data_IF_646879406733
#
_entry.id   IF_646879406733
#
_cell.length_a   1.000
_cell.length_b   1.000
_cell.length_c   1.000
_cell.angle_alpha   90.00
_cell.angle_beta   90.00
_cell.angle_gamma   90.00
#
_symmetry.space_group_name_H-M   'P 1'
#
loop_
_entity.id
_entity.type
_entity.pdbx_description
1 polymer ?
#
# COMPACT_ATOMS: atom_id res chain seq x y z
N UNK A 1 -33.93 15.86 -24.30
CA UNK A 1 -32.61 15.16 -24.51
C UNK A 1 -32.26 14.83 -22.89
N UNK A 2 -32.13 14.35 -22.72
CA UNK A 2 -31.92 13.67 -21.55
C UNK A 2 -29.86 14.32 -21.87
N UNK A 3 -29.46 15.47 -21.13
CA UNK A 3 -28.20 15.12 -21.21
C UNK A 3 -27.35 14.30 -20.53
N UNK A 4 -26.70 13.24 -20.87
CA UNK A 4 -26.54 12.31 -19.63
C UNK A 4 -24.77 12.40 -19.43
N UNK A 5 -24.20 13.77 -20.63
CA UNK A 5 -23.39 13.68 -20.35
C UNK A 5 -22.54 14.28 -18.80
N UNK A 6 -23.28 15.22 -17.87
CA UNK A 6 -22.61 15.50 -16.80
C UNK A 6 -22.64 14.06 -15.70
N UNK A 7 -23.43 12.62 -16.36
CA UNK A 7 -23.20 11.49 -15.87
C UNK A 7 -22.35 10.74 -16.31
N UNK A 8 -21.49 10.85 -16.77
CA UNK A 8 -20.73 10.06 -17.73
C UNK A 8 -19.74 10.55 -17.29
N UNK A 9 -18.73 9.47 -16.79
CA UNK A 9 -17.43 9.94 -16.61
C UNK A 9 -16.79 9.58 -17.83
N UNK A 10 -16.05 10.89 -18.02
CA UNK A 10 -15.29 10.88 -19.46
C UNK A 10 -14.34 9.29 -19.41
N UNK A 11 -14.23 8.78 -21.06
CA UNK A 11 -13.62 7.84 -21.11
C UNK A 11 -12.11 7.56 -20.31
N UNK A 12 -11.45 9.11 -20.93
CA UNK A 12 -10.12 9.12 -20.13
C UNK A 12 -9.57 8.77 -18.81
N UNK A 13 -10.76 9.34 -18.10
CA UNK A 13 -10.76 9.15 -16.28
C UNK A 13 -11.48 7.65 -15.75
N UNK A 14 -11.88 6.84 -17.19
CA UNK A 14 -12.26 5.46 -16.66
C UNK A 14 -11.11 4.67 -17.06
N UNK A 15 -10.08 5.23 -17.98
CA UNK A 15 -9.46 4.48 -18.54
C UNK A 15 -8.13 4.33 -17.17
N UNK A 16 -7.89 5.84 -16.32
CA UNK A 16 -6.81 6.19 -15.61
C UNK A 16 -6.60 5.33 -14.45
N UNK A 17 -8.18 4.72 -14.42
CA UNK A 17 -8.48 4.07 -12.87
C UNK A 17 -8.55 2.59 -12.90
N UNK A 18 -7.38 2.15 -13.51
CA UNK A 18 -7.39 0.64 -14.21
C UNK A 18 -7.08 -0.56 -12.91
N UNK A 19 -8.73 -1.71 -12.82
CA UNK A 19 -8.30 -2.12 -11.36
C UNK A 19 -9.21 -1.91 -10.47
N UNK A 20 -10.11 -1.10 -10.65
CA UNK A 20 -10.82 -0.05 -9.81
C UNK A 20 -11.66 -1.64 -8.58
N UNK A 21 -11.32 -1.78 -7.54
CA UNK A 21 -11.66 -2.89 -6.91
C UNK A 21 -12.82 -2.61 -5.75
N UNK A 22 -14.14 -3.04 -5.59
CA UNK A 22 -15.17 -3.25 -4.74
C UNK A 22 -14.79 -4.11 -3.88
N UNK A 23 -13.94 -3.31 -2.63
CA UNK A 23 -13.75 -3.97 -1.20
C UNK A 23 -14.26 -3.29 -0.16
N UNK A 24 -15.26 -3.89 0.64
CA UNK A 24 -15.15 -3.21 2.25
C UNK A 24 -14.88 -3.78 2.95
N UNK A 25 -13.59 -4.53 3.08
CA UNK A 25 -12.38 -4.80 4.60
C UNK A 25 -11.08 -4.66 3.97
N UNK A 26 -10.55 -4.73 4.60
CA UNK A 26 -8.69 -5.25 4.75
C UNK A 26 -8.61 -6.44 4.67
N UNK A 27 -9.41 -7.50 4.92
CA UNK A 27 -9.24 -8.95 4.45
C UNK A 27 -9.19 -9.07 3.20
N UNK A 28 -10.75 -8.51 2.15
CA UNK A 28 -10.63 -8.41 0.70
C UNK A 28 -9.63 -7.97 0.37
N UNK A 29 -8.94 -7.16 0.57
CA UNK A 29 -7.98 -6.32 -0.27
C UNK A 29 -6.59 -7.56 -0.09
N UNK A 30 -6.41 -7.55 1.37
CA UNK A 30 -5.02 -8.48 1.44
C UNK A 30 -5.42 -10.06 0.47
N UNK A 31 -6.59 -10.52 0.57
CA UNK A 31 -6.99 -11.63 -0.57
C UNK A 31 -6.62 -11.59 -2.18
N UNK A 32 -7.05 -10.19 -2.41
CA UNK A 32 -6.87 -9.80 -3.62
C UNK A 32 -5.33 -9.43 -3.60
N UNK A 33 -4.42 -8.95 -2.87
CA UNK A 33 -3.18 -8.47 -2.94
C UNK A 33 -2.39 -10.26 -3.18
N UNK A 34 -2.54 -10.87 -2.10
CA UNK A 34 -2.12 -12.13 -2.36
C UNK A 34 -2.24 -13.21 -3.48
N UNK A 35 -3.26 -12.82 -4.06
CA UNK A 35 -3.55 -13.47 -5.43
C UNK A 35 -2.88 -12.69 -6.21
N UNK A 36 -2.44 -11.59 -6.42
CA UNK A 36 -1.84 -10.83 -7.78
C UNK A 36 -0.97 -9.72 -7.75
N UNK A 37 -0.21 -9.91 -6.32
CA UNK A 37 0.99 -8.71 -6.05
C UNK A 37 2.03 -8.81 -6.65
N UNK A 38 2.26 -10.35 -7.58
CA UNK A 38 3.15 -10.81 -8.43
C UNK A 38 2.70 -10.85 -10.05
N UNK A 39 1.50 -10.93 -10.38
CA UNK A 39 1.11 -10.49 -11.39
C UNK A 39 0.38 -9.11 -12.01
N UNK A 40 -0.27 -8.17 -11.28
CA UNK A 40 -1.00 -7.27 -11.71
C UNK A 40 -0.07 -6.13 -11.07
N UNK A 41 0.17 -4.67 -12.19
CA UNK A 41 0.70 -3.30 -12.40
C UNK A 41 0.14 -2.30 -11.19
N UNK A 42 -1.03 -2.80 -10.96
CA UNK A 42 -1.93 -1.28 -10.21
C UNK A 42 -3.01 -1.89 -9.85
N UNK A 43 -3.76 -2.06 -8.54
CA UNK A 43 -5.13 -1.70 -8.38
C UNK A 43 -5.76 0.06 -7.55
N UNK A 44 -7.13 -0.03 -8.12
CA UNK A 44 -7.37 0.72 -7.45
C UNK A 44 -8.17 0.66 -6.32
N UNK A 45 -8.20 1.37 -4.78
CA UNK A 45 -8.82 0.99 -3.59
C UNK A 45 -10.08 1.97 -3.18
N UNK A 46 -11.21 1.61 -3.52
CA UNK A 46 -12.16 2.67 -2.49
C UNK A 46 -11.99 3.02 -1.03
N UNK A 47 -11.65 4.24 -0.77
CA UNK A 47 -11.20 4.25 0.44
C UNK A 47 -11.78 5.78 1.56
N UNK A 48 -11.10 5.45 2.45
CA UNK A 48 -12.07 6.74 3.42
C UNK A 48 -10.93 7.23 4.27
N UNK A 49 -10.79 8.61 4.51
CA UNK A 49 -10.18 8.88 5.34
C UNK A 49 -11.33 9.87 6.99
N UNK A 50 -12.51 10.11 6.38
CA UNK A 50 -13.21 10.79 7.46
C UNK A 50 -13.48 9.77 8.70
N UNK A 51 -14.07 10.13 9.75
CA UNK A 51 -14.35 9.37 11.30
C UNK A 51 -15.01 8.34 10.86
N UNK A 52 -16.31 8.72 10.18
CA UNK A 52 -17.66 7.67 9.43
C UNK A 52 -17.19 7.22 8.49
N UNK A 53 -17.51 5.88 8.59
CA UNK A 53 -17.40 5.12 6.93
C UNK A 53 -18.34 6.07 6.01
N UNK A 54 -18.43 5.99 4.47
CA UNK A 54 -19.40 6.24 4.03
C UNK A 54 -20.86 5.45 3.31
N UNK A 55 -21.39 5.82 2.33
CA UNK A 55 -22.69 4.47 2.82
C UNK A 55 -21.72 3.66 1.47
N UNK A 56 -20.90 3.27 0.88
CA UNK A 56 -20.37 2.36 -0.50
C UNK A 56 -19.60 1.93 0.32
N UNK A 57 -19.17 0.57 0.30
CA UNK A 57 -18.17 -0.43 0.49
C UNK A 57 -16.49 0.72 0.74
N UNK A 58 -16.00 0.61 1.52
CA UNK A 58 -14.93 1.32 1.59
C UNK A 58 -13.40 1.04 2.80
N UNK A 59 -12.88 1.47 2.20
CA UNK A 59 -11.62 0.69 3.58
C UNK A 59 -10.92 1.36 3.87
N UNK A 60 -10.61 1.73 4.96
CA UNK A 60 -9.91 2.56 6.03
C UNK A 60 -8.94 3.18 5.25
N UNK A 61 -8.32 4.53 5.07
CA UNK A 61 -7.25 4.65 4.22
C UNK A 61 -5.46 4.02 5.06
N UNK A 62 -5.54 3.95 6.35
CA UNK A 62 -4.49 3.49 6.70
C UNK A 62 -4.52 2.36 6.89
N UNK A 63 -5.52 1.01 7.12
CA UNK A 63 -5.79 -0.33 6.66
C UNK A 63 -5.18 0.03 4.91
N UNK A 64 -5.50 0.38 4.19
CA UNK A 64 -5.30 0.60 2.32
C UNK A 64 -3.76 0.68 2.30
N UNK A 65 -3.22 1.30 3.15
CA UNK A 65 -1.27 1.43 3.28
C UNK A 65 -0.85 0.12 4.10
N UNK A 66 -1.39 -0.09 4.95
CA UNK A 66 -0.56 -1.18 5.81
C UNK A 66 -0.84 -2.44 4.82
N UNK A 67 -2.12 -2.90 4.13
CA UNK A 67 -1.76 -3.64 3.39
C UNK A 67 -1.39 -4.00 2.32
N UNK A 68 -0.94 -2.53 1.56
CA UNK A 68 0.25 -2.60 0.09
C UNK A 68 1.40 -2.65 1.02
N UNK A 69 1.96 -2.13 2.27
CA UNK A 69 2.92 -2.16 2.78
C UNK A 69 3.59 -4.08 2.87
N UNK A 70 2.48 -4.25 3.62
CA UNK A 70 3.07 -5.54 3.70
C UNK A 70 3.13 -6.97 2.61
N UNK A 71 2.75 -6.07 1.02
CA UNK A 71 2.78 -7.00 0.10
C UNK A 71 3.82 -6.48 -0.99
N UNK A 72 4.81 -5.06 -0.19
CA UNK A 72 6.00 -4.85 -1.02
C UNK A 72 4.81 -3.90 -2.09
N UNK A 73 4.11 -3.40 -1.96
CA UNK A 73 3.50 -2.27 -3.01
C UNK A 73 3.38 -0.98 -2.08
N UNK A 74 3.09 -0.03 -3.04
CA UNK A 74 2.74 1.12 -1.90
C UNK A 74 1.69 2.28 -2.73
N UNK A 75 1.17 3.22 -1.63
CA UNK A 75 0.27 3.80 -2.01
C UNK A 75 0.75 5.59 -2.93
N UNK A 76 0.21 5.83 -4.34
CA UNK A 76 0.88 6.79 -5.04
C UNK A 76 -0.39 7.69 -4.79
N UNK A 77 -1.14 7.44 -6.19
CA UNK A 77 -2.22 8.86 -6.54
C UNK A 77 -3.49 8.31 -5.82
N UNK A 78 -3.67 9.74 -4.81
CA UNK A 78 -5.33 9.66 -4.21
C UNK A 78 -6.37 10.44 -5.27
N UNK A 79 -7.46 9.71 -5.77
CA UNK A 79 -8.01 10.60 -6.83
C UNK A 79 -9.47 10.29 -6.02
N UNK A 80 -10.28 11.39 -5.96
CA UNK A 80 -11.94 11.72 -6.25
C UNK A 80 -12.44 11.00 -7.46
N UNK A 81 -13.52 10.32 -7.32
CA UNK A 81 -14.09 9.79 -8.52
C UNK A 81 -15.62 10.66 -9.02
N UNK A 82 -15.64 11.03 -10.11
CA UNK A 82 -17.11 11.55 -10.29
C UNK A 82 -18.12 11.25 -9.57
N UNK A 83 -18.37 10.50 -9.10
CA UNK A 83 -19.61 9.57 -8.25
C UNK A 83 -18.79 9.99 -6.45
N UNK A 84 -18.12 10.40 -6.28
CA UNK A 84 -17.49 11.03 -5.28
C UNK A 84 -16.78 9.75 -4.02
N UNK A 85 -16.34 8.58 -4.93
CA UNK A 85 -15.74 7.90 -4.50
C UNK A 85 -14.03 8.38 -3.92
N UNK A 86 -14.23 8.04 -3.19
CA UNK A 86 -12.37 8.40 -2.85
C UNK A 86 -11.34 6.85 -3.26
N UNK A 87 -10.46 7.05 -4.30
CA UNK A 87 -9.47 5.94 -5.08
C UNK A 87 -8.34 6.02 -4.38
N UNK A 88 -7.88 5.00 -3.80
CA UNK A 88 -6.55 4.87 -3.83
C UNK A 88 -5.75 4.40 -4.56
N UNK A 89 -4.23 4.67 -5.30
CA UNK A 89 -3.93 3.90 -6.13
C UNK A 89 -2.88 3.00 -5.34
N UNK A 90 -2.56 1.80 -5.83
CA UNK A 90 -1.49 1.28 -5.26
C UNK A 90 -0.86 -0.26 -6.57
N UNK A 91 0.52 -0.16 -6.16
CA UNK A 91 1.36 -0.40 -7.03
C UNK A 91 2.74 -0.84 -6.29
N UNK A 92 3.08 -1.95 -6.95
CA UNK A 92 4.69 -2.67 -6.97
C UNK A 92 5.31 -1.56 -6.45
N UNK A 93 6.01 -1.75 -5.27
CA UNK A 93 7.47 -1.07 -5.22
C UNK A 93 8.55 -0.71 -6.45
N UNK A 94 9.00 0.16 -6.68
CA UNK A 94 10.38 0.02 -7.62
C UNK A 94 11.45 -0.15 -6.73
N UNK A 95 12.81 -0.93 -7.11
CA UNK A 95 13.62 -1.00 -6.03
C UNK A 95 14.34 -0.33 -5.85
N UNK A 96 14.04 1.14 -6.59
CA UNK A 96 15.30 2.11 -5.74
C UNK A 96 13.46 3.36 -5.13
N UNK A 97 12.76 2.92 -5.25
CA UNK A 97 11.61 3.76 -4.70
C UNK A 97 12.26 4.53 -3.24
N UNK A 98 11.57 5.86 -3.09
CA UNK A 98 12.22 6.49 -1.88
C UNK A 98 10.83 5.78 -0.48
N UNK A 99 11.79 5.65 0.57
CA UNK A 99 11.11 5.27 2.10
C UNK A 99 11.67 6.15 2.71
N UNK A 100 10.11 6.35 3.10
CA UNK A 100 9.54 7.90 4.56
C UNK A 100 9.67 6.58 5.81
N UNK A 101 10.46 8.02 6.70
CA UNK A 101 10.56 6.82 7.78
C UNK A 101 9.20 6.39 8.47
N UNK A 102 7.92 6.71 8.08
CA UNK A 102 6.87 6.19 8.35
C UNK A 102 6.42 5.09 7.73
N UNK A 103 6.51 5.14 6.92
CA UNK A 103 6.50 3.83 6.26
C UNK A 103 7.85 2.60 6.90
N UNK A 104 8.20 3.11 7.27
CA UNK A 104 9.67 2.02 7.89
C UNK A 104 8.95 1.95 8.99
N UNK A 105 8.65 2.93 9.83
CA UNK A 105 7.80 2.40 10.89
C UNK A 105 6.69 1.66 11.28
N UNK A 106 5.54 1.42 10.17
CA UNK A 106 4.75 0.64 10.03
C UNK A 106 5.42 -0.70 9.08
N UNK A 107 6.17 -0.95 8.87
CA UNK A 107 6.84 -2.50 7.97
C UNK A 107 7.07 -2.65 9.57
N UNK A 108 7.63 -2.21 10.64
CA UNK A 108 8.31 -2.82 11.70
C UNK A 108 7.06 -3.49 12.46
N UNK A 109 5.82 -2.38 12.77
CA UNK A 109 4.15 -2.96 13.44
C UNK A 109 3.83 -3.72 12.85
N UNK A 110 4.21 -3.61 11.79
CA UNK A 110 3.18 -4.89 10.91
C UNK A 110 3.84 -5.77 11.04
N UNK A 111 4.76 -6.16 10.62
CA UNK A 111 5.67 -7.51 11.16
C UNK A 111 5.58 -8.00 12.94
N UNK A 112 5.47 -7.19 13.66
CA UNK A 112 4.90 -7.31 15.03
C UNK A 112 3.87 -7.90 15.33
N UNK A 113 2.83 -7.35 14.68
CA UNK A 113 1.47 -7.92 14.31
C UNK A 113 1.14 -9.14 13.63
N UNK A 114 2.09 -9.15 13.03
CA UNK A 114 2.22 -10.95 12.47
C UNK A 114 1.32 -10.34 11.01
N UNK A 115 1.53 -9.07 10.56
CA UNK A 115 0.66 -8.91 9.06
C UNK A 115 1.79 -8.91 7.98
N UNK A 116 2.53 -8.84 7.95
CA UNK A 116 3.51 -8.74 6.97
C UNK A 116 3.95 -10.15 5.85
N UNK A 117 4.20 -10.35 4.79
CA UNK A 117 4.62 -10.90 4.06
C UNK A 117 5.89 -10.82 3.78
N UNK A 118 6.51 -12.48 2.55
CA UNK A 118 7.34 -12.57 2.79
C UNK A 118 8.34 -11.04 1.66
N UNK A 119 7.35 -11.31 0.79
CA UNK A 119 6.89 -10.21 -0.61
C UNK A 119 7.39 -8.54 0.39
N UNK A 120 6.55 -8.47 1.39
CA UNK A 120 6.80 -7.14 2.01
C UNK A 120 8.25 -6.80 2.67
N UNK A 121 8.77 -8.29 3.73
CA UNK A 121 9.88 -7.88 4.19
C UNK A 121 10.87 -8.04 3.06
N UNK A 122 10.89 -8.55 1.66
CA UNK A 122 12.05 -8.31 0.67
C UNK A 122 12.32 -6.86 -0.21
N UNK A 123 10.90 -6.80 0.10
CA UNK A 123 10.92 -4.92 -0.73
C UNK A 123 11.66 -3.85 0.49
N UNK A 124 11.00 -4.16 1.94
CA UNK A 124 11.85 -3.27 3.11
C UNK A 124 13.33 -3.57 3.46
N UNK A 125 13.95 -4.74 3.00
CA UNK A 125 14.80 -4.79 2.81
C UNK A 125 15.96 -4.50 1.74
N UNK A 126 15.02 -5.05 0.42
CA UNK A 126 15.82 -3.85 -0.24
C UNK A 126 16.09 -2.91 -0.65
N UNK A 127 15.86 -2.14 0.26
CA UNK A 127 16.02 -0.18 0.54
C UNK A 127 17.16 -0.07 1.60
N UNK A 128 17.18 -1.02 2.00
CA UNK A 128 19.25 -0.74 2.54
C UNK A 128 19.83 -1.51 1.33
N UNK A 129 19.72 -2.66 0.37
CA UNK A 129 20.79 -2.89 0.07
C UNK A 129 21.25 -2.06 -1.52
N UNK A 130 19.98 -0.92 -1.59
CA UNK A 130 20.07 0.18 -2.51
C UNK A 130 20.45 1.86 -2.37
N UNK A 131 21.05 1.49 -0.69
CA UNK A 131 20.97 2.80 -0.14
C UNK A 131 20.40 3.64 0.07
N UNK A 132 19.27 3.70 -0.25
CA UNK A 132 17.80 4.73 -0.34
C UNK A 132 17.81 5.32 1.17
N UNK A 133 18.69 4.45 2.08
CA UNK A 133 18.14 5.05 3.54
C UNK A 133 20.01 4.54 3.76
N UNK A 134 20.60 5.68 4.03
CA UNK A 134 21.84 5.76 4.32
C UNK A 134 22.21 4.67 5.49
N UNK A 135 23.13 3.51 4.93
CA UNK A 135 23.22 2.15 5.94
C UNK A 135 24.02 3.25 7.34
N UNK A 136 24.47 3.52 7.72
CA UNK A 136 25.38 4.21 9.29
C UNK A 136 24.28 5.16 9.58
N UNK A 137 23.08 5.79 9.18
CA UNK A 137 22.20 6.73 9.49
C UNK A 137 21.74 6.01 11.26
N UNK A 138 21.24 6.95 11.75
CA UNK A 138 20.74 6.49 12.97
C UNK A 138 19.45 6.20 12.85
N UNK A 139 19.10 6.85 11.72
CA UNK A 139 17.47 6.29 11.32
C UNK A 139 17.52 4.75 10.80
N UNK A 140 18.68 4.55 9.84
CA UNK A 140 18.99 3.03 9.01
C UNK A 140 19.02 2.52 10.58
N UNK A 141 19.94 2.64 11.29
CA UNK A 141 20.45 1.56 12.40
C UNK A 141 19.09 1.40 13.54
N UNK A 142 18.42 2.59 13.44
CA UNK A 142 16.98 2.36 14.52
C UNK A 142 15.62 1.66 14.44
N UNK A 143 15.56 1.74 12.55
CA UNK A 143 14.83 0.77 11.71
C UNK A 143 15.57 -0.92 11.90
N UNK A 144 16.59 -1.17 11.83
CA UNK A 144 17.10 -2.57 11.57
C UNK A 144 16.62 -2.96 13.14
N UNK A 145 17.33 -2.59 13.96
CA UNK A 145 17.37 -2.76 15.55
C UNK A 145 16.21 -3.41 15.56
N UNK A 146 15.45 -2.50 15.57
CA UNK A 146 13.70 -2.40 15.64
C UNK A 146 12.79 -3.92 14.92
N UNK A 147 13.42 -4.19 14.09
CA UNK A 147 13.27 -5.19 12.99
C UNK A 147 13.85 -6.57 13.03
N UNK A 148 14.89 -6.18 13.97
CA UNK A 148 15.70 -7.63 14.47
C UNK A 148 15.03 -8.28 15.57
N UNK A 149 14.54 -7.32 16.83
CA UNK A 149 14.20 -7.37 17.85
C UNK A 149 12.81 -7.78 17.56
N UNK A 150 11.95 -7.84 16.59
CA UNK A 150 11.30 -8.09 16.83
C UNK A 150 10.51 -9.25 15.36
N UNK A 151 11.71 -9.45 14.86
CA UNK A 151 11.50 -10.38 14.12
C UNK A 151 13.07 -11.50 13.56
N UNK A 152 12.88 -11.58 14.77
CA UNK A 152 14.42 -12.43 14.77
C UNK A 152 14.97 -13.63 13.69
N UNK A 153 14.17 -14.01 12.76
CA UNK A 153 14.14 -14.75 11.91
C UNK A 153 14.75 -14.16 10.88
N UNK A 154 14.30 -12.93 10.13
CA UNK A 154 14.06 -12.32 9.09
C UNK A 154 15.88 -11.02 8.98
N UNK A 155 16.54 -11.28 9.66
CA UNK A 155 17.51 -10.44 9.68
C UNK A 155 18.55 -11.67 10.29
N UNK A 156 18.91 -12.75 9.69
CA UNK A 156 19.77 -14.00 9.57
C UNK A 156 21.19 -12.91 9.88
N UNK A 157 21.96 -12.75 11.02
CA UNK A 157 23.06 -12.67 11.10
C UNK A 157 24.03 -14.05 10.35
N UNK A 158 24.99 -14.16 9.63
CA UNK A 158 25.61 -14.96 8.77
C UNK A 158 26.94 -15.10 9.80
#
# INVERSE_FOLDING_TARGET
MINTSFNETPIKEIMEVENLLHLGNRSELRQWLKENYNKEKCCWVVTYRSKCPPEWPAIPYIEVVEEALCFGWIDSTLKRLPDGRLAQRLSPRRPKSHWTQLNMDRCVDLEDRGLMTEAGRQAFEKAFEYKIIPPDSELSQRVKEEAKLRRPGMYKES
#
